data_IF_745899013071
#
_entry.id   IF_745899013071
#
_cell.length_a   1.000
_cell.length_b   1.000
_cell.length_c   1.000
_cell.angle_alpha   90.00
_cell.angle_beta   90.00
_cell.angle_gamma   90.00
#
_symmetry.space_group_name_H-M   'P 1'
#
loop_
_entity.id
_entity.type
_entity.pdbx_description
1 polymer ?
#
# COMPACT_ATOMS: atom_id res chain seq x y z
N UNK A 1 19.51 59.74 -8.45
CA UNK A 1 19.25 58.69 -7.44
C UNK A 1 18.83 57.55 -7.97
N UNK A 2 19.83 56.34 -8.32
CA UNK A 2 19.62 55.53 -8.97
C UNK A 2 19.72 54.35 -7.82
N UNK A 3 18.68 53.47 -7.64
CA UNK A 3 19.03 52.37 -6.58
C UNK A 3 20.32 51.56 -7.15
N UNK A 4 21.00 50.96 -6.70
CA UNK A 4 21.47 50.02 -6.89
C UNK A 4 21.11 48.83 -5.97
N UNK A 5 20.69 47.66 -6.45
CA UNK A 5 20.32 46.36 -5.62
C UNK A 5 19.72 45.54 -7.13
N UNK A 6 20.58 44.84 -7.81
CA UNK A 6 19.87 43.40 -7.99
C UNK A 6 21.18 42.92 -8.88
N UNK A 7 21.86 42.42 -8.67
CA UNK A 7 23.66 41.76 -9.27
C UNK A 7 24.38 40.63 -8.07
N UNK A 8 23.40 39.92 -7.56
CA UNK A 8 24.27 38.89 -6.56
C UNK A 8 23.29 37.43 -6.45
N UNK A 9 22.46 37.33 -7.26
CA UNK A 9 21.69 36.24 -6.97
C UNK A 9 21.10 35.06 -8.32
N UNK A 10 22.23 35.79 -9.43
CA UNK A 10 22.10 35.06 -10.76
C UNK A 10 23.22 33.86 -10.77
N UNK A 11 23.93 34.19 -10.21
CA UNK A 11 25.45 33.28 -10.25
C UNK A 11 25.18 32.07 -9.36
N UNK A 12 25.08 31.81 -8.44
CA UNK A 12 24.79 30.46 -7.28
C UNK A 12 23.84 29.85 -8.16
N UNK A 13 22.63 30.39 -8.88
CA UNK A 13 21.84 29.24 -9.30
C UNK A 13 22.06 28.29 -10.78
N UNK A 14 23.43 29.26 -11.05
CA UNK A 14 24.23 28.61 -12.94
C UNK A 14 24.65 27.63 -12.48
N UNK A 15 25.69 27.39 -10.87
CA UNK A 15 26.46 26.23 -10.70
C UNK A 15 25.67 25.29 -10.03
N UNK A 16 24.69 25.49 -9.57
CA UNK A 16 23.72 23.94 -9.35
C UNK A 16 23.11 23.11 -10.61
N UNK A 17 22.56 23.91 -11.71
CA UNK A 17 22.09 23.23 -12.57
C UNK A 17 22.81 22.26 -13.60
N UNK A 18 24.29 22.62 -13.49
CA UNK A 18 25.30 21.62 -14.63
C UNK A 18 25.65 20.51 -14.05
N UNK A 19 25.01 19.88 -12.83
CA UNK A 19 25.45 18.65 -11.84
C UNK A 19 24.39 17.46 -12.23
N UNK A 20 22.62 17.87 -12.36
CA UNK A 20 21.91 16.59 -12.21
C UNK A 20 22.19 15.80 -12.95
N UNK A 21 22.43 16.34 -14.43
CA UNK A 21 22.20 15.19 -15.62
C UNK A 21 23.50 14.54 -15.57
N UNK A 22 24.57 14.40 -14.51
CA UNK A 22 25.52 13.45 -15.25
C UNK A 22 25.12 12.55 -13.76
N UNK A 23 24.30 12.46 -13.12
CA UNK A 23 24.27 11.89 -11.80
C UNK A 23 23.07 10.18 -12.24
N UNK A 24 22.94 9.35 -11.92
CA UNK A 24 21.97 8.84 -11.93
C UNK A 24 20.82 9.06 -11.23
N UNK A 25 19.39 8.32 -10.95
CA UNK A 25 18.37 8.63 -10.24
C UNK A 25 18.40 8.60 -8.95
N UNK A 26 18.97 7.72 -8.20
CA UNK A 26 18.38 8.07 -7.06
C UNK A 26 19.49 8.64 -6.33
N UNK A 27 20.68 8.84 -7.23
CA UNK A 27 22.32 9.63 -6.63
C UNK A 27 21.52 11.37 -6.75
N UNK A 28 20.42 11.41 -7.88
CA UNK A 28 20.33 12.83 -8.01
C UNK A 28 19.34 13.31 -6.98
N UNK A 29 18.13 12.52 -6.54
CA UNK A 29 17.16 12.54 -5.22
C UNK A 29 18.18 12.54 -4.00
N UNK A 30 19.16 12.05 -4.04
CA UNK A 30 20.28 12.41 -2.83
C UNK A 30 20.76 14.17 -2.63
N UNK A 31 20.46 14.47 -3.76
CA UNK A 31 21.23 15.85 -3.67
C UNK A 31 19.95 16.95 -3.91
N UNK A 32 18.91 16.49 -3.55
CA UNK A 32 17.65 17.57 -3.71
C UNK A 32 17.41 17.70 -1.82
N UNK A 33 17.00 18.50 -1.42
CA UNK A 33 17.09 18.98 0.17
C UNK A 33 15.47 18.41 0.14
N UNK A 34 14.85 18.64 -0.48
CA UNK A 34 13.43 18.36 -0.43
C UNK A 34 13.23 16.75 -0.08
N UNK A 35 14.28 15.83 -0.86
CA UNK A 35 13.76 14.42 -0.79
C UNK A 35 15.13 13.82 -0.29
N UNK A 36 15.67 14.49 0.93
CA UNK A 36 16.14 14.05 1.78
C UNK A 36 15.47 13.05 2.73
N UNK A 37 14.55 13.00 3.26
CA UNK A 37 13.65 12.05 3.88
C UNK A 37 13.25 9.93 2.85
N UNK A 38 12.81 11.15 1.51
CA UNK A 38 12.77 9.20 1.06
C UNK A 38 14.02 8.72 0.24
N UNK A 39 15.28 9.31 0.19
CA UNK A 39 16.51 9.04 -0.24
C UNK A 39 16.80 8.34 1.16
N UNK A 40 16.91 9.12 2.33
CA UNK A 40 17.00 7.95 3.50
C UNK A 40 16.09 6.89 3.58
N UNK A 41 14.89 6.82 3.65
CA UNK A 41 14.28 5.56 3.16
C UNK A 41 14.78 4.26 2.18
N UNK A 42 14.59 4.75 0.91
CA UNK A 42 15.43 4.02 -0.45
C UNK A 42 17.12 3.63 0.46
N UNK A 43 17.89 4.18 1.60
CA UNK A 43 18.67 3.73 1.64
C UNK A 43 18.70 2.71 3.18
N UNK A 44 17.59 2.74 3.59
CA UNK A 44 17.09 1.55 5.04
C UNK A 44 16.42 0.55 3.69
N UNK A 45 15.59 0.67 2.89
CA UNK A 45 15.15 -0.10 2.49
C UNK A 45 16.05 -1.46 1.77
N UNK A 46 17.27 -1.60 2.42
CA UNK A 46 18.66 -2.45 2.20
C UNK A 46 18.40 -3.65 2.08
N UNK A 47 18.96 -3.87 0.84
CA UNK A 47 18.22 -5.03 0.23
C UNK A 47 18.76 -6.38 0.92
N UNK A 48 17.15 -7.53 0.80
CA UNK A 48 17.73 -8.96 1.80
C UNK A 48 18.38 -9.16 0.34
N UNK A 49 19.39 -10.27 0.70
CA UNK A 49 20.11 -11.02 -0.78
C UNK A 49 18.73 -12.27 0.03
N UNK A 50 19.12 -12.41 -1.51
CA UNK A 50 19.78 -12.99 -3.12
C UNK A 50 19.34 -11.54 -4.19
N UNK A 51 18.92 -10.71 -4.01
CA UNK A 51 18.57 -9.17 -4.45
C UNK A 51 19.59 -8.28 -4.29
N UNK A 52 20.33 -7.73 -5.38
CA UNK A 52 21.51 -6.45 -5.32
C UNK A 52 20.31 -5.24 -4.65
N UNK A 53 21.13 -4.81 -3.84
CA UNK A 53 20.09 -3.82 -3.33
C UNK A 53 19.04 -2.49 -4.05
N UNK A 54 18.26 -2.26 -3.58
CA UNK A 54 17.03 -1.04 -4.69
C UNK A 54 18.21 -0.40 -5.60
N UNK A 55 19.25 0.08 -4.46
CA UNK A 55 20.02 1.25 -5.52
C UNK A 55 20.79 0.50 -6.56
N UNK A 56 21.53 -0.81 -6.20
CA UNK A 56 22.09 -0.98 -7.40
C UNK A 56 21.62 -1.50 -8.89
N UNK A 57 20.27 -1.93 -8.48
CA UNK A 57 19.57 -1.65 -10.03
C UNK A 57 18.90 -0.32 -10.38
N UNK A 58 18.52 0.92 -9.78
CA UNK A 58 17.50 1.95 -10.22
C UNK A 58 19.05 3.19 -10.47
N UNK A 59 20.33 2.59 -9.87
CA UNK A 59 21.22 3.63 -10.28
C UNK A 59 22.29 3.02 -11.13
N UNK A 60 21.83 2.14 -11.72
CA UNK A 60 22.95 1.72 -12.86
C UNK A 60 22.87 1.94 -14.36
N UNK A 61 23.24 2.59 -14.82
CA UNK A 61 23.56 3.05 -15.83
C UNK A 61 23.86 2.05 -17.26
N UNK A 62 24.16 0.87 -16.61
CA UNK A 62 24.89 -0.35 -17.20
C UNK A 62 23.59 -0.59 -17.93
N UNK A 63 22.27 -1.19 -17.50
CA UNK A 63 21.22 -1.88 -17.70
C UNK A 63 20.30 -0.89 -18.99
N UNK A 64 20.85 0.29 -20.03
CA UNK A 64 20.66 1.75 -20.47
C UNK A 64 19.34 1.38 -20.21
N UNK A 65 18.29 1.26 -19.67
CA UNK A 65 16.70 1.62 -19.32
C UNK A 65 16.67 3.38 -18.22
N UNK A 66 16.25 3.73 -18.66
CA UNK A 66 15.04 4.84 -18.42
C UNK A 66 14.15 4.72 -17.21
N UNK A 67 14.33 5.44 -16.34
CA UNK A 67 13.19 5.25 -15.03
C UNK A 67 12.36 6.66 -15.36
N UNK A 68 11.45 6.63 -14.20
CA UNK A 68 10.72 7.73 -13.63
C UNK A 68 10.60 7.47 -12.55
N UNK A 69 10.91 8.22 -11.69
CA UNK A 69 10.59 8.30 -10.03
C UNK A 69 9.68 9.68 -9.49
N UNK A 70 8.80 8.86 -8.74
CA UNK A 70 7.56 10.01 -8.41
C UNK A 70 8.13 9.67 -6.90
N UNK A 71 9.17 10.87 -6.45
CA UNK A 71 9.71 10.96 -5.15
C UNK A 71 8.73 11.89 -4.44
N UNK A 72 8.78 11.45 -3.02
CA UNK A 72 7.81 11.98 -1.84
C UNK A 72 8.52 12.86 -1.44
N UNK A 73 8.20 14.43 -1.30
CA UNK A 73 8.56 15.50 -0.54
C UNK A 73 8.93 15.24 0.72
N UNK A 74 9.69 15.64 1.61
CA UNK A 74 9.99 15.81 3.05
C UNK A 74 8.50 15.98 3.86
N UNK A 75 7.85 16.77 3.20
CA UNK A 75 6.40 17.31 3.87
C UNK A 75 5.55 16.04 3.24
N UNK A 76 5.22 15.37 2.59
CA UNK A 76 4.90 14.10 1.85
C UNK A 76 5.28 13.09 3.49
N UNK A 77 6.23 12.51 3.49
CA UNK A 77 6.55 11.68 4.79
C UNK A 77 6.43 11.54 6.15
N UNK A 78 6.46 13.30 6.29
CA UNK A 78 6.12 13.68 7.97
C UNK A 78 4.70 13.64 7.88
N UNK A 79 4.15 13.87 6.40
CA UNK A 79 2.21 13.11 6.91
C UNK A 79 2.07 11.85 7.50
N UNK A 80 3.62 10.74 7.52
CA UNK A 80 2.93 9.54 7.64
C UNK A 80 3.32 9.58 9.38
N UNK A 81 2.25 8.49 10.61
CA UNK A 81 2.47 8.36 11.25
C UNK A 81 4.11 7.52 11.64
N UNK A 82 4.20 8.09 12.45
CA UNK A 82 5.96 7.52 13.19
C UNK A 82 5.84 5.95 13.67
N UNK A 83 4.95 5.75 14.20
CA UNK A 83 4.75 4.27 14.40
C UNK A 83 4.32 3.57 13.10
N UNK A 84 4.14 4.34 11.86
CA UNK A 84 3.53 3.16 11.40
C UNK A 84 4.89 2.75 10.38
N UNK A 85 6.13 3.93 10.50
CA UNK A 85 6.80 4.33 9.53
C UNK A 85 7.85 2.87 10.45
N UNK A 86 7.73 3.04 11.82
CA UNK A 86 8.75 1.79 12.24
C UNK A 86 8.12 0.80 12.73
N UNK A 87 6.96 0.38 12.34
CA UNK A 87 6.22 -1.07 11.92
C UNK A 87 6.63 -1.81 10.24
N UNK A 88 6.62 -0.48 9.49
CA UNK A 88 6.92 -0.69 7.94
C UNK A 88 8.19 -1.30 7.90
N UNK A 89 9.42 -0.45 8.74
CA UNK A 89 10.57 -0.76 8.30
C UNK A 89 11.10 -1.69 9.71
N UNK A 90 10.67 -2.37 9.87
CA UNK A 90 10.59 -3.58 10.89
C UNK A 90 10.78 -4.83 10.20
N UNK A 91 11.61 -5.94 11.17
CA UNK A 91 11.52 -6.88 9.35
C UNK A 91 10.29 -7.85 9.50
N UNK A 92 9.23 -8.00 10.18
CA UNK A 92 8.35 -8.45 9.66
C UNK A 92 7.06 -7.61 8.47
N UNK A 93 7.69 -6.66 8.28
CA UNK A 93 6.68 -5.70 7.27
C UNK A 93 7.68 -5.38 6.29
N UNK A 94 9.17 -5.92 6.39
CA UNK A 94 9.68 -5.64 4.93
C UNK A 94 9.11 -6.05 3.46
N UNK A 95 8.57 -7.12 3.08
CA UNK A 95 8.22 -7.02 1.74
C UNK A 95 6.91 -5.76 1.21
N UNK A 96 6.19 -6.15 2.62
CA UNK A 96 5.23 -4.47 2.39
C UNK A 96 6.16 -3.39 2.08
N UNK A 97 7.33 -3.15 2.90
CA UNK A 97 7.82 -1.72 2.99
C UNK A 97 8.49 -1.86 0.93
N UNK A 98 9.13 -2.84 0.74
CA UNK A 98 9.95 -2.74 0.16
C UNK A 98 8.86 -2.38 -1.36
N UNK A 99 7.64 -2.70 -1.26
CA UNK A 99 6.62 -3.39 -2.27
C UNK A 99 6.00 -1.34 -2.48
N UNK A 100 6.32 -0.54 -1.35
CA UNK A 100 5.70 0.94 -1.48
C UNK A 100 6.77 1.35 -2.10
N UNK A 101 7.92 1.00 -1.80
CA UNK A 101 9.71 2.02 -2.74
C UNK A 101 9.24 1.44 -4.21
N UNK A 102 9.10 0.27 -4.49
CA UNK A 102 8.80 0.06 -5.68
C UNK A 102 8.07 0.83 -6.79
N UNK A 103 6.76 0.78 -5.64
CA UNK A 103 5.45 1.92 -6.55
C UNK A 103 6.05 2.81 -7.26
N UNK A 104 6.77 3.67 -5.98
CA UNK A 104 7.40 4.93 -6.80
C UNK A 104 8.64 4.87 -7.77
N UNK A 105 8.68 4.03 -8.65
CA UNK A 105 9.49 4.04 -9.37
C UNK A 105 8.95 3.48 -10.92
N UNK A 106 8.96 3.95 -11.90
CA UNK A 106 8.47 3.16 -13.52
C UNK A 106 9.56 3.08 -13.79
N UNK A 107 9.45 2.00 -14.79
CA UNK A 107 10.21 2.14 -16.16
C UNK A 107 9.50 2.73 -17.35
N UNK A 108 10.67 3.68 -17.98
CA UNK A 108 10.12 4.70 -19.02
C UNK A 108 10.70 5.68 -18.43
N UNK A 109 10.74 6.58 -19.86
CA UNK A 109 11.26 8.40 -19.16
C UNK A 109 9.33 8.92 -19.31
N UNK A 110 8.89 9.15 -18.86
CA UNK A 110 7.54 9.81 -18.60
C UNK A 110 7.98 11.07 -18.25
N UNK A 111 7.74 12.23 -19.16
CA UNK A 111 8.30 13.68 -18.51
C UNK A 111 6.97 14.00 -18.21
N UNK A 112 6.62 15.20 -17.49
CA UNK A 112 5.48 16.37 -17.42
C UNK A 112 4.97 16.27 -18.77
N UNK A 113 5.29 16.49 -19.66
CA UNK A 113 4.45 16.81 -20.86
C UNK A 113 3.60 15.19 -21.64
N UNK A 114 4.15 14.24 -21.10
CA UNK A 114 3.92 12.86 -21.89
C UNK A 114 3.32 11.95 -19.97
N UNK A 115 3.05 12.92 -19.13
CA UNK A 115 2.69 11.64 -17.64
C UNK A 115 1.18 11.28 -18.20
N UNK A 116 0.33 12.35 -19.07
CA UNK A 116 -1.04 12.09 -18.97
C UNK A 116 -1.61 11.58 -20.15
N UNK A 117 -0.90 11.63 -21.40
CA UNK A 117 -0.97 10.57 -22.57
C UNK A 117 -0.32 9.12 -22.45
N UNK A 118 0.73 9.23 -21.36
CA UNK A 118 1.25 7.75 -21.04
C UNK A 118 0.05 7.18 -19.87
N UNK A 119 -0.58 7.90 -19.06
CA UNK A 119 -1.45 6.95 -18.18
C UNK A 119 -2.34 5.66 -18.80
N UNK A 120 -2.63 4.70 -18.59
CA UNK A 120 -1.81 4.26 -17.45
C UNK A 120 -0.40 4.19 -17.17
N UNK A 121 0.60 4.41 -16.73
CA UNK A 121 2.00 3.03 -16.77
C UNK A 121 2.45 2.23 -15.70
N UNK A 122 2.94 1.22 -15.55
CA UNK A 122 3.14 0.25 -14.56
C UNK A 122 4.73 0.37 -14.16
N UNK A 123 4.12 0.93 -12.33
CA UNK A 123 5.33 1.09 -11.62
C UNK A 123 6.58 -0.73 -12.02
N UNK A 124 7.44 -0.07 -11.09
CA UNK A 124 8.16 -1.26 -11.30
C UNK A 124 7.77 -2.84 -10.60
N UNK A 125 7.25 -2.30 -9.21
CA UNK A 125 6.39 -3.37 -8.59
C UNK A 125 5.01 -3.90 -9.32
N UNK A 126 4.58 -3.42 -10.27
CA UNK A 126 4.07 -3.59 -11.42
C UNK A 126 2.44 -3.40 -11.26
N UNK A 127 2.11 -2.40 -10.05
CA UNK A 127 1.09 -1.82 -9.76
C UNK A 127 1.12 -0.41 -11.07
N UNK A 128 -0.55 -0.36 -11.17
CA UNK A 128 -0.59 0.58 -12.19
C UNK A 128 -0.77 1.94 -11.86
N UNK A 129 0.01 2.64 -12.56
CA UNK A 129 -0.15 4.29 -12.33
C UNK A 129 -0.66 4.91 -12.77
N UNK A 130 -1.64 5.82 -12.51
CA UNK A 130 -2.51 7.00 -13.08
C UNK A 130 -2.22 8.18 -13.33
N UNK A 131 -2.41 8.69 -14.54
CA UNK A 131 -2.37 10.33 -14.06
C UNK A 131 -2.92 11.13 -14.81
N UNK A 132 -3.78 12.32 -13.98
CA UNK A 132 -4.56 13.20 -14.97
C UNK A 132 -4.64 14.52 -14.18
N UNK A 133 -4.68 15.54 -14.71
CA UNK A 133 -5.17 17.18 -14.61
C UNK A 133 -6.72 16.62 -13.68
N UNK A 134 -6.23 17.55 -13.11
CA UNK A 134 -7.91 17.72 -12.32
C UNK A 134 -7.72 19.29 -11.74
N UNK A 135 -8.88 19.94 -12.08
CA UNK A 135 -9.73 21.11 -11.65
C UNK A 135 -9.11 22.49 -12.41
N UNK A 136 -9.00 22.01 -14.02
CA UNK A 136 -8.61 22.93 -14.51
C UNK A 136 -7.34 24.20 -14.45
N UNK A 137 -7.03 24.12 -13.01
CA UNK A 137 -5.21 24.40 -12.96
C UNK A 137 -4.63 23.25 -13.46
N UNK A 138 -3.09 23.50 -13.91
CA UNK A 138 -2.09 22.44 -14.45
C UNK A 138 -1.52 21.60 -13.51
N UNK A 139 -2.62 21.23 -12.27
CA UNK A 139 -1.74 19.97 -11.46
C UNK A 139 -2.21 19.01 -11.82
N UNK A 140 -1.50 17.71 -12.22
CA UNK A 140 -1.29 16.50 -12.36
C UNK A 140 -1.36 16.26 -10.91
N UNK A 141 -2.49 15.00 -11.10
CA UNK A 141 -2.35 14.03 -9.42
C UNK A 141 -2.07 12.54 -10.45
N UNK A 142 -1.70 12.03 -9.55
CA UNK A 142 -1.14 10.36 -9.88
C UNK A 142 -2.11 9.14 -8.71
N UNK A 143 -2.75 8.29 -8.94
CA UNK A 143 -3.37 7.78 -8.31
C UNK A 143 -4.46 8.40 -7.96
N UNK A 144 -5.04 9.75 -7.75
CA UNK A 144 -6.04 10.35 -7.31
C UNK A 144 -5.16 10.67 -6.24
N UNK A 145 -4.11 10.42 -5.33
CA UNK A 145 -3.81 10.41 -4.31
C UNK A 145 -2.86 11.46 -4.03
N UNK A 146 -1.57 11.77 -5.04
CA UNK A 146 -0.77 12.76 -4.93
C UNK A 146 -0.81 13.74 -5.64
N UNK A 147 -0.82 14.84 -5.54
CA UNK A 147 -0.19 16.14 -6.64
C UNK A 147 1.34 15.87 -6.72
N UNK A 148 1.39 16.27 -7.87
CA UNK A 148 2.77 16.13 -8.48
C UNK A 148 3.20 18.04 -8.21
N UNK A 149 4.08 18.15 -7.18
CA UNK A 149 4.60 19.41 -7.38
C UNK A 149 6.21 20.30 -7.63
N UNK A 150 6.21 19.48 -7.99
CA UNK A 150 7.62 19.51 -8.80
C UNK A 150 7.92 18.69 -9.97
N UNK A 151 8.17 19.13 -11.08
CA UNK A 151 7.76 18.08 -12.17
C UNK A 151 9.92 18.12 -12.98
N UNK A 152 9.55 17.14 -13.81
CA UNK A 152 11.03 17.08 -14.80
C UNK A 152 12.97 17.46 -14.26
N UNK A 153 13.22 16.98 -12.94
CA UNK A 153 14.44 16.99 -12.61
C UNK A 153 15.41 15.94 -13.19
N UNK A 154 15.71 16.14 -14.35
CA UNK A 154 16.84 15.18 -14.91
C UNK A 154 17.96 14.30 -14.68
N UNK A 155 17.52 13.12 -15.09
CA UNK A 155 19.01 12.87 -14.22
C UNK A 155 20.20 11.73 -15.17
N UNK A 156 20.59 10.72 -15.24
CA UNK A 156 21.82 10.23 -16.44
C UNK A 156 20.78 8.92 -16.60
N UNK A 157 19.76 8.41 -16.36
CA UNK A 157 18.93 7.23 -16.24
C UNK A 157 17.62 7.61 -15.98
N UNK A 158 17.01 8.99 -16.13
CA UNK A 158 15.65 8.91 -15.83
C UNK A 158 15.26 10.48 -15.38
N UNK A 159 13.95 10.60 -14.60
CA UNK A 159 13.48 11.47 -14.83
C UNK A 159 12.65 11.73 -13.24
N UNK A 160 12.68 12.69 -12.69
CA UNK A 160 11.96 12.90 -11.30
C UNK A 160 10.58 13.60 -10.92
N UNK A 161 9.84 13.46 -10.77
CA UNK A 161 8.85 14.52 -10.14
C UNK A 161 8.54 13.99 -8.72
N UNK A 162 8.52 15.18 -8.30
CA UNK A 162 8.33 15.40 -6.85
C UNK A 162 6.56 15.00 -6.60
N UNK A 163 6.00 14.64 -5.57
CA UNK A 163 4.77 14.15 -5.35
C UNK A 163 4.54 14.88 -3.36
N UNK A 164 3.31 15.15 -3.30
CA UNK A 164 3.12 15.74 -2.01
C UNK A 164 2.31 14.99 -1.33
N UNK A 165 2.33 13.78 -1.77
CA UNK A 165 2.01 12.70 -0.84
C UNK A 165 3.01 10.62 -0.70
N UNK A 166 2.89 10.01 -0.23
CA UNK A 166 3.52 8.76 -0.73
C UNK A 166 2.15 7.72 -1.44
N UNK A 167 2.51 7.17 -2.11
CA UNK A 167 1.86 5.92 -3.20
C UNK A 167 1.16 5.34 -2.24
N UNK A 168 0.05 5.05 -2.25
CA UNK A 168 -0.23 3.74 -1.94
C UNK A 168 -0.65 2.91 -2.98
N UNK A 169 0.23 1.51 -3.62
CA UNK A 169 0.08 1.01 -4.24
C UNK A 169 -1.58 0.09 -3.90
N UNK A 170 -1.78 -0.25 -2.81
CA UNK A 170 -3.03 -1.19 -2.80
C UNK A 170 -4.46 -0.57 -2.78
N UNK A 171 -4.43 0.80 -2.59
CA UNK A 171 -6.10 1.57 -2.47
C UNK A 171 -6.69 1.64 -4.64
N UNK A 172 -5.47 1.68 -5.14
CA UNK A 172 -6.33 1.42 -6.67
C UNK A 172 -6.50 0.23 -6.96
N UNK A 173 -5.68 -0.54 -6.79
CA UNK A 173 -6.04 -1.93 -6.98
C UNK A 173 -6.61 -2.69 -6.24
N UNK A 174 -6.87 -2.47 -4.95
CA UNK A 174 -7.89 -3.51 -4.15
C UNK A 174 -9.03 -2.81 -4.06
N UNK A 175 -9.22 -1.59 -4.39
CA UNK A 175 -10.56 -0.71 -4.24
C UNK A 175 -10.93 -0.27 -2.58
N UNK A 176 -11.91 0.44 -2.45
CA UNK A 176 -12.85 0.94 -0.94
C UNK A 176 -14.56 0.01 -1.51
N UNK A 177 -14.38 -0.71 -0.17
CA UNK A 177 -15.93 -1.56 -0.06
C UNK A 177 -16.52 0.46 0.09
N UNK A 178 -17.92 0.29 -0.98
CA UNK A 178 -19.18 1.07 -0.74
C UNK A 178 -20.36 0.38 -0.20
N UNK A 179 -20.20 -0.50 0.49
CA UNK A 179 -21.51 -1.33 1.69
C UNK A 179 -21.91 -0.36 2.28
N UNK A 180 -23.46 -0.92 2.20
CA UNK A 180 -24.38 0.31 3.26
C UNK A 180 -25.17 -0.94 4.27
N UNK A 181 -24.67 -1.90 3.98
CA UNK A 181 -25.82 -3.44 4.99
C UNK A 181 -24.91 -3.29 6.12
N UNK A 182 -25.42 -3.62 6.92
CA UNK A 182 -25.20 -4.28 8.59
C UNK A 182 -24.39 -5.20 8.43
N UNK A 183 -23.37 -5.88 8.72
CA UNK A 183 -23.41 -7.22 8.55
C UNK A 183 -23.76 -7.86 9.12
N UNK A 184 -23.82 -9.54 8.94
CA UNK A 184 -25.01 -10.40 9.76
C UNK A 184 -24.08 -11.01 10.18
N UNK A 185 -24.61 -11.83 11.53
CA UNK A 185 -23.75 -12.64 12.57
C UNK A 185 -24.31 -14.02 12.46
N UNK A 186 -23.18 -15.58 12.10
CA UNK A 186 -23.79 -16.63 12.18
C UNK A 186 -22.86 -17.11 13.31
N UNK A 187 -23.56 -18.90 13.82
CA UNK A 187 -22.55 -19.58 14.56
C UNK A 187 -22.52 -20.94 13.86
N UNK A 188 -21.83 -21.79 14.14
CA UNK A 188 -21.40 -23.00 13.60
C UNK A 188 -20.17 -23.90 14.96
N UNK A 189 -20.52 -24.81 14.90
CA UNK A 189 -19.47 -26.21 15.86
C UNK A 189 -18.36 -26.21 15.49
N UNK A 190 -17.92 -25.68 14.52
CA UNK A 190 -16.63 -25.83 13.87
C UNK A 190 -15.58 -24.99 14.37
N UNK A 191 -14.21 -24.77 13.95
CA UNK A 191 -13.75 -23.93 14.00
C UNK A 191 -13.57 -23.18 13.19
N UNK A 192 -12.17 -22.47 13.37
CA UNK A 192 -11.77 -20.92 12.03
C UNK A 192 -11.62 -21.77 10.86
N UNK A 193 -10.69 -23.24 11.41
CA UNK A 193 -10.07 -23.32 10.43
C UNK A 193 -11.45 -24.26 9.30
N UNK A 194 -12.50 -25.11 10.20
CA UNK A 194 -13.84 -25.39 9.14
C UNK A 194 -14.41 -25.04 8.46
N UNK A 195 -14.63 -23.46 9.34
CA UNK A 195 -15.54 -22.14 8.51
C UNK A 195 -14.71 -22.41 7.10
N UNK A 196 -13.26 -21.83 7.49
CA UNK A 196 -12.50 -21.31 5.67
C UNK A 196 -12.60 -22.61 4.92
N UNK A 197 -12.31 -24.22 5.56
CA UNK A 197 -12.49 -25.07 4.14
C UNK A 197 -13.86 -24.93 4.06
N UNK A 198 -15.08 -24.88 4.78
CA UNK A 198 -16.04 -25.57 4.10
C UNK A 198 -16.87 -24.33 3.83
N UNK A 199 -16.79 -23.06 3.92
CA UNK A 199 -17.61 -21.96 3.08
C UNK A 199 -17.15 -21.78 1.75
N UNK A 200 -18.07 -21.91 0.89
CA UNK A 200 -17.90 -21.85 -0.48
C UNK A 200 -17.70 -20.20 -1.05
N UNK A 201 -17.77 -19.36 -0.35
CA UNK A 201 -17.10 -17.93 -0.41
C UNK A 201 -15.99 -17.93 -0.47
N UNK A 202 -15.13 -18.58 0.44
CA UNK A 202 -14.03 -18.51 0.87
C UNK A 202 -13.17 -19.30 -0.42
N UNK A 203 -13.14 -20.08 -0.88
CA UNK A 203 -12.60 -20.93 -2.11
C UNK A 203 -11.67 -19.91 -2.92
N UNK A 204 -11.52 -19.10 -3.36
CA UNK A 204 -10.25 -18.09 -3.96
C UNK A 204 -8.87 -18.18 -2.82
N UNK A 205 -9.49 -17.25 -1.68
CA UNK A 205 -8.24 -17.23 -0.71
C UNK A 205 -7.72 -18.22 -0.08
N UNK A 206 -8.93 -19.80 -0.25
CA UNK A 206 -8.54 -20.51 0.65
C UNK A 206 -6.85 -21.30 -0.51
N UNK A 207 -7.64 -21.27 -1.73
CA UNK A 207 -6.52 -22.00 -2.71
C UNK A 207 -5.30 -20.79 -3.01
N UNK A 208 -5.62 -19.66 -2.72
CA UNK A 208 -4.14 -19.16 -2.01
C UNK A 208 -3.17 -19.16 -0.85
N UNK A 209 -3.89 -19.11 -0.21
CA UNK A 209 -3.52 -19.61 1.19
C UNK A 209 -2.48 -21.64 1.26
N UNK A 210 -3.26 -22.21 0.57
CA UNK A 210 -2.88 -23.34 0.33
C UNK A 210 -1.05 -23.78 -0.50
N UNK A 211 -1.39 -22.70 -1.32
CA UNK A 211 0.03 -22.26 -1.73
C UNK A 211 0.98 -21.43 -1.09
N UNK A 212 1.09 -20.46 -0.69
CA UNK A 212 1.40 -19.53 0.11
C UNK A 212 1.91 -20.18 1.24
N UNK A 213 1.04 -20.75 2.12
CA UNK A 213 1.06 -21.37 3.68
C UNK A 213 0.46 -22.51 3.66
N UNK A 214 0.48 -23.49 3.07
CA UNK A 214 0.45 -25.08 3.05
C UNK A 214 -0.44 -25.79 4.82
N UNK A 215 0.21 -25.07 5.86
CA UNK A 215 0.07 -25.49 7.17
C UNK A 215 -0.88 -24.03 7.48
N UNK A 216 -0.87 -22.76 7.11
CA UNK A 216 -1.24 -22.29 7.49
C UNK A 216 -3.18 -22.12 8.52
N UNK A 217 -3.95 -22.70 7.37
CA UNK A 217 -5.12 -23.56 8.19
C UNK A 217 -5.10 -24.72 9.01
N UNK A 218 -4.40 -25.59 8.78
CA UNK A 218 -4.01 -26.69 9.89
C UNK A 218 -3.16 -26.65 10.61
N UNK A 219 -2.67 -25.66 11.10
CA UNK A 219 -1.76 -25.69 12.00
C UNK A 219 -2.00 -24.30 13.09
N UNK A 220 -1.71 -23.27 12.22
CA UNK A 220 -2.14 -21.91 12.56
C UNK A 220 -3.85 -21.49 13.29
N UNK A 221 -4.70 -21.92 12.28
CA UNK A 221 -6.23 -21.81 12.30
C UNK A 221 -6.89 -23.39 13.30
N UNK A 222 -6.34 -24.09 13.18
CA UNK A 222 -6.89 -25.49 13.87
C UNK A 222 -5.98 -25.31 15.10
N UNK A 223 -4.88 -24.74 15.81
CA UNK A 223 -4.70 -24.85 17.16
C UNK A 223 -4.96 -24.22 17.60
N UNK A 224 -6.12 -23.41 17.59
CA UNK A 224 -6.30 -23.14 19.40
C UNK A 224 -6.68 -24.10 19.78
N UNK A 225 -5.91 -25.03 20.35
CA UNK A 225 -6.61 -26.29 21.55
C UNK A 225 -7.03 -25.65 22.32
N UNK A 226 -8.41 -26.15 23.02
CA UNK A 226 -9.08 -26.26 24.42
C UNK A 226 -8.37 -25.06 25.66
N UNK A 227 -8.81 -24.12 25.45
CA UNK A 227 -8.69 -23.05 26.56
C UNK A 227 -7.63 -21.55 25.64
N UNK A 228 -7.17 -21.99 24.23
CA UNK A 228 -6.60 -20.84 23.88
C UNK A 228 -7.22 -19.53 23.35
N UNK A 229 -6.60 -17.89 23.38
CA UNK A 229 -7.37 -17.23 22.84
C UNK A 229 -7.70 -17.10 21.70
N UNK A 230 -9.24 -16.98 21.96
CA UNK A 230 -10.66 -16.55 20.30
C UNK A 230 -9.96 -15.92 19.22
N UNK A 231 -9.65 -16.46 18.37
CA UNK A 231 -9.03 -15.57 17.16
C UNK A 231 -9.79 -14.92 16.09
N UNK A 232 -9.56 -14.37 15.60
CA UNK A 232 -10.56 -13.35 14.84
C UNK A 232 -9.32 -13.19 13.28
N UNK A 233 -9.98 -13.63 12.11
CA UNK A 233 -9.52 -13.51 11.20
C UNK A 233 -10.43 -13.02 9.80
N UNK A 234 -10.22 -11.73 9.66
CA UNK A 234 -10.89 -10.72 8.66
C UNK A 234 -10.51 -11.45 7.50
N UNK A 235 -10.52 -11.76 6.49
CA UNK A 235 -10.72 -12.41 5.50
C UNK A 235 -11.40 -12.38 3.93
N UNK A 236 -11.03 -11.81 2.79
CA UNK A 236 -11.87 -11.83 1.54
C UNK A 236 -12.84 -13.00 1.22
N UNK A 237 -14.11 -12.49 0.68
CA UNK A 237 -14.92 -13.61 0.23
C UNK A 237 -14.50 -13.48 -1.70
N UNK A 238 -14.91 -14.64 -2.37
CA UNK A 238 -14.48 -14.53 -3.38
C UNK A 238 -14.93 -13.49 -4.56
N UNK A 239 -16.01 -12.48 -3.89
CA UNK A 239 -16.46 -11.27 -4.71
C UNK A 239 -15.61 -9.86 -4.19
N UNK A 240 -14.80 -10.56 -3.21
CA UNK A 240 -14.03 -9.39 -3.46
C UNK A 240 -12.71 -9.19 -4.30
N UNK A 241 -12.62 -10.80 -5.32
CA UNK A 241 -11.59 -10.50 -6.28
C UNK A 241 -12.65 -10.34 -7.82
N UNK A 242 -13.45 -9.85 -7.47
CA UNK A 242 -14.38 -9.86 -8.46
C UNK A 242 -14.21 -8.53 -9.44
N UNK A 243 -13.42 -7.56 -8.98
CA UNK A 243 -12.80 -6.48 -9.46
C UNK A 243 -11.63 -6.43 -9.70
N UNK A 244 -10.59 -7.48 -9.90
CA UNK A 244 -9.55 -7.65 -9.77
C UNK A 244 -9.15 -8.12 -11.15
N UNK A 245 -7.61 -8.14 -12.09
CA UNK A 245 -7.19 -8.22 -12.62
C UNK A 245 -7.56 -9.90 -12.76
N UNK A 246 -7.84 -10.51 -14.61
CA UNK A 246 -7.78 -11.43 -14.25
C UNK A 246 -7.17 -12.59 -13.81
N UNK A 247 -5.45 -11.98 -13.92
CA UNK A 247 -3.97 -13.03 -13.67
C UNK A 247 -3.70 -12.62 -11.96
N UNK A 248 -4.53 -11.94 -11.54
CA UNK A 248 -4.48 -11.48 -9.71
C UNK A 248 -4.21 -12.99 -9.42
N UNK A 249 -5.04 -14.15 -9.05
CA UNK A 249 -5.01 -15.40 -8.97
C UNK A 249 -3.51 -15.80 -9.04
N UNK A 250 -3.26 -16.11 -10.12
CA UNK A 250 -1.40 -16.58 -10.93
C UNK A 250 -0.31 -15.77 -10.62
N UNK A 251 -0.90 -14.04 -10.54
CA UNK A 251 0.38 -13.21 -9.86
C UNK A 251 0.21 -13.61 -8.23
N UNK A 252 -0.58 -13.46 -8.22
CA UNK A 252 -0.51 -13.59 -6.30
C UNK A 252 -0.06 -14.74 -5.81
N UNK A 253 0.49 -15.65 -6.47
CA UNK A 253 0.89 -17.27 -6.14
C UNK A 253 2.23 -17.31 -6.56
N UNK A 254 2.77 -16.89 -7.80
CA UNK A 254 3.69 -16.33 -8.28
C UNK A 254 5.18 -16.32 -7.20
N UNK A 255 6.05 -17.30 -7.69
CA UNK A 255 6.92 -17.34 -6.63
C UNK A 255 7.98 -15.98 -5.69
N UNK A 256 7.81 -14.96 -7.14
CA UNK A 256 8.16 -13.84 -6.78
C UNK A 256 7.48 -12.95 -5.84
N UNK A 257 6.29 -13.29 -5.96
CA UNK A 257 5.12 -12.49 -5.34
C UNK A 257 4.90 -12.96 -3.65
N UNK A 258 5.14 -14.59 -3.26
CA UNK A 258 4.43 -14.58 -2.49
C UNK A 258 5.27 -14.07 -1.14
N UNK A 259 6.22 -13.52 -0.22
CA UNK A 259 6.45 -13.16 0.97
C UNK A 259 5.41 -12.08 0.79
N UNK A 260 5.34 -10.89 -0.15
CA UNK A 260 4.42 -9.83 0.23
C UNK A 260 3.11 -10.82 0.08
N UNK A 261 2.15 -11.61 -1.08
CA UNK A 261 1.33 -11.98 -1.00
C UNK A 261 0.63 -12.39 0.25
N UNK A 262 1.10 -12.99 1.01
CA UNK A 262 1.13 -13.93 2.66
C UNK A 262 1.00 -13.12 3.29
N UNK A 263 2.10 -12.10 3.44
CA UNK A 263 1.30 -10.90 4.08
C UNK A 263 0.54 -9.83 3.69
N UNK A 264 -0.24 -10.08 2.69
CA UNK A 264 -1.44 -9.32 2.46
C UNK A 264 -2.51 -9.99 2.62
N UNK A 265 -2.49 -11.51 2.83
CA UNK A 265 -3.43 -12.39 2.88
C UNK A 265 -3.46 -12.41 4.25
N UNK A 266 -2.67 -12.70 5.09
CA UNK A 266 -2.37 -12.85 6.49
C UNK A 266 -2.83 -11.43 7.15
N UNK A 267 -2.67 -10.16 6.52
CA UNK A 267 -3.14 -9.09 7.21
C UNK A 267 -4.33 -8.93 8.17
N UNK A 268 -5.14 -9.30 7.94
CA UNK A 268 -6.76 -9.76 8.87
C UNK A 268 -6.51 -10.31 9.89
N UNK A 269 -5.54 -11.14 10.36
CA UNK A 269 -5.49 -12.08 11.53
C UNK A 269 -4.80 -11.48 12.89
N UNK A 270 -6.17 -10.87 13.33
CA UNK A 270 -5.85 -9.54 14.17
C UNK A 270 -6.05 -10.55 15.79
N UNK A 271 -5.48 -9.44 16.47
CA UNK A 271 -4.83 -9.69 18.00
C UNK A 271 -5.90 -9.27 18.66
N UNK A 272 -7.02 -9.93 18.56
CA UNK A 272 -8.46 -9.63 19.36
C UNK A 272 -9.29 -10.65 19.77
N UNK A 273 -10.01 -10.87 20.56
CA UNK A 273 -11.11 -11.80 21.18
C UNK A 273 -12.52 -11.29 20.75
N UNK A 274 -12.66 -9.79 20.77
CA UNK A 274 -13.80 -9.09 20.79
C UNK A 274 -14.20 -9.55 19.54
N UNK A 275 -16.07 -10.16 18.87
CA UNK A 275 -16.73 -10.39 18.03
C UNK A 275 -17.01 -8.56 17.27
N UNK A 276 -16.88 -8.56 15.66
CA UNK A 276 -17.11 -7.50 15.74
C UNK A 276 -18.46 -6.65 16.15
N UNK A 277 -19.49 -7.21 16.30
CA UNK A 277 -20.83 -6.90 17.08
C UNK A 277 -20.83 -6.70 18.06
N UNK A 278 -20.05 -6.64 19.06
CA UNK A 278 -19.87 -6.04 20.30
C UNK A 278 -18.88 -5.22 20.58
N UNK A 279 -17.97 -4.79 19.31
CA UNK A 279 -17.34 -3.59 19.42
C UNK A 279 -18.39 -2.43 19.69
N UNK A 280 -18.16 -1.30 20.73
CA UNK A 280 -18.38 -0.02 20.81
C UNK A 280 -17.87 1.35 20.13
N UNK A 281 -18.26 1.61 18.52
CA UNK A 281 -18.10 2.52 18.07
C UNK A 281 -18.40 4.27 18.28
N UNK A 282 -18.68 4.14 19.63
CA UNK A 282 -19.45 5.60 20.44
C UNK A 282 -18.02 6.88 20.52
N UNK A 283 -16.97 6.20 20.14
CA UNK A 283 -15.86 6.64 20.64
C UNK A 283 -14.80 6.66 19.19
N UNK A 284 -15.65 6.61 18.44
CA UNK A 284 -15.08 6.86 17.25
C UNK A 284 -14.62 5.31 16.30
N UNK A 285 -13.48 5.49 15.52
CA UNK A 285 -12.86 4.12 14.78
C UNK A 285 -11.80 3.47 16.31
N UNK A 286 -11.61 2.09 16.38
CA UNK A 286 -11.04 1.43 16.59
C UNK A 286 -9.87 0.49 15.85
N UNK A 287 -8.71 0.94 16.78
CA UNK A 287 -7.54 0.15 15.93
C UNK A 287 -7.71 -1.11 16.79
N UNK A 288 -6.95 -2.09 16.37
CA UNK A 288 -6.94 -3.32 16.53
C UNK A 288 -5.64 -4.08 16.10
N UNK A 289 -4.52 -4.80 16.91
CA UNK A 289 -3.83 -4.78 15.98
C UNK A 289 -3.08 -5.86 15.43
N UNK A 290 -2.92 -6.13 13.92
CA UNK A 290 -2.82 -7.35 12.80
C UNK A 290 -1.29 -8.27 14.01
N UNK A 291 -1.70 -9.29 14.14
CA UNK A 291 -0.47 -10.49 14.76
C UNK A 291 0.38 -10.83 13.77
N UNK A 292 0.22 -10.60 12.42
CA UNK A 292 1.45 -11.21 11.30
C UNK A 292 2.24 -10.09 10.99
N UNK A 293 1.62 -8.44 10.75
CA UNK A 293 2.47 -7.30 10.17
C UNK A 293 3.01 -6.45 11.63
N UNK A 294 2.32 -6.38 12.33
CA UNK A 294 2.81 -5.36 13.44
C UNK A 294 1.92 -4.13 13.64
N UNK A 295 1.66 -4.11 11.65
CA UNK A 295 0.77 -3.22 11.84
C UNK A 295 -1.17 -3.02 12.36
N UNK A 296 -1.41 -2.02 12.48
CA UNK A 296 -2.72 -2.07 12.82
C UNK A 296 -3.53 -1.40 11.57
N UNK A 297 -4.82 -2.55 11.93
CA UNK A 297 -6.24 -2.49 11.45
C UNK A 297 -7.11 -1.13 12.13
N UNK A 298 -7.72 -0.61 11.54
CA UNK A 298 -8.74 0.28 11.85
C UNK A 298 -10.11 -0.35 11.88
N UNK A 299 -11.04 -0.75 12.85
CA UNK A 299 -12.27 -0.82 12.50
C UNK A 299 -13.06 0.44 12.48
N UNK A 300 -14.11 0.24 11.77
CA UNK A 300 -15.40 1.44 11.89
C UNK A 300 -16.74 1.48 11.50
N UNK A 301 -17.49 2.06 11.93
CA UNK A 301 -18.77 1.86 11.87
C UNK A 301 -19.64 3.37 10.90
N UNK A 302 -20.14 3.21 10.20
CA UNK A 302 -20.83 4.45 9.54
C UNK A 302 -22.31 4.67 9.90
N UNK A 303 -23.31 5.93 9.99
CA UNK A 303 -24.47 5.76 10.38
C UNK A 303 -25.23 5.31 9.20
N UNK A 304 -25.91 3.82 9.67
CA UNK A 304 -26.82 2.64 8.93
C UNK A 304 -26.24 1.38 9.64
N UNK A 305 -25.12 1.34 9.91
CA UNK A 305 -24.79 -0.36 10.64
C UNK A 305 -23.81 -0.91 10.21
N UNK A 306 -23.55 -0.48 8.79
CA UNK A 306 -22.94 -0.54 7.28
C UNK A 306 -21.42 -0.33 8.86
N UNK A 307 -20.33 -1.61 8.41
CA UNK A 307 -19.33 -1.82 9.15
C UNK A 307 -17.85 -2.00 8.50
N UNK A 308 -16.58 -1.97 8.64
CA UNK A 308 -15.33 -2.06 8.06
C UNK A 308 -14.19 -2.37 8.77
N UNK A 309 -13.34 -2.66 8.18
CA UNK A 309 -12.00 -3.10 8.41
C UNK A 309 -10.83 -2.23 7.19
N UNK A 310 -10.17 -1.30 7.42
CA UNK A 310 -9.78 -0.58 6.50
C UNK A 310 -10.72 0.18 5.42
N UNK A 311 -10.41 -0.80 4.09
CA UNK A 311 -11.24 -0.02 2.70
C UNK A 311 -12.00 -1.28 2.83
N UNK A 312 -12.35 -2.59 3.37
CA UNK A 312 -13.21 -3.63 3.37
C UNK A 312 -14.25 -3.49 4.25
N UNK A 313 -15.44 -3.72 3.56
CA UNK A 313 -17.10 -4.22 4.25
C UNK A 313 -16.84 -5.46 4.88
N UNK A 314 -17.40 -5.24 5.55
CA UNK A 314 -18.04 -6.95 6.47
C UNK A 314 -18.96 -7.55 5.78
N UNK A 315 -19.19 -7.96 5.48
CA UNK A 315 -20.36 -8.79 5.20
C UNK A 315 -21.23 -9.89 5.94
N UNK A 316 -20.47 -10.64 6.88
CA UNK A 316 -21.21 -11.42 7.51
C UNK A 316 -19.92 -11.79 8.67
N UNK A 317 -19.88 -12.54 10.26
CA UNK A 317 -19.27 -12.66 10.99
C UNK A 317 -19.88 -13.99 10.80
N UNK A 318 -18.76 -15.04 10.82
CA UNK A 318 -19.40 -16.00 11.21
C UNK A 318 -18.22 -16.93 12.68
N UNK A 319 -19.16 -17.22 13.39
CA UNK A 319 -17.86 -17.91 14.72
C UNK A 319 -18.19 -18.79 14.96
N UNK A 320 -17.29 -19.55 15.53
CA UNK A 320 -16.79 -21.13 15.81
C UNK A 320 -16.56 -21.56 17.30
N UNK A 321 -16.12 -22.29 17.22
CA UNK A 321 -15.76 -22.86 19.13
C UNK A 321 -14.57 -22.35 19.40
N UNK A 322 -13.46 -21.67 18.51
CA UNK A 322 -12.08 -20.86 18.59
C UNK A 322 -11.90 -19.73 17.98
N UNK A 323 -13.25 -19.19 17.92
CA UNK A 323 -12.31 -17.84 17.24
C UNK A 323 -13.88 -17.58 16.23
N UNK A 324 -13.59 -16.35 15.21
CA UNK A 324 -14.49 -16.06 14.14
C UNK A 324 -13.99 -15.44 13.32
N UNK A 325 -14.77 -15.80 11.40
CA UNK A 325 -14.39 -15.67 10.18
C UNK A 325 -15.30 -14.25 10.02
N UNK A 326 -14.37 -13.03 10.09
CA UNK A 326 -14.80 -11.74 8.98
C UNK A 326 -15.38 -12.00 7.77
N UNK A 327 -16.12 -12.14 7.09
CA UNK A 327 -16.01 -12.04 5.78
C UNK A 327 -16.16 -11.08 5.13
N UNK A 328 -15.30 -10.50 4.02
CA UNK A 328 -15.06 -8.89 4.06
C UNK A 328 -15.12 -8.87 2.59
N UNK A 329 -15.62 -8.00 1.97
CA UNK A 329 -15.96 -7.53 0.44
C UNK A 329 -14.77 -7.09 -0.46
N UNK A 330 -13.77 -6.74 -0.19
CA UNK A 330 -12.09 -6.45 -0.79
C UNK A 330 -11.20 -6.89 0.20
N UNK A 331 -10.29 -7.27 -0.82
CA UNK A 331 -8.86 -7.71 -0.09
C UNK A 331 -8.29 -6.46 0.97
N UNK A 332 -7.96 -6.73 1.89
CA UNK A 332 -7.84 -5.64 2.90
C UNK A 332 -6.49 -4.89 2.79
N UNK A 333 -6.08 -3.27 2.56
CA UNK A 333 -5.22 -2.70 2.18
C UNK A 333 -4.52 -2.35 3.55
N UNK A 334 -3.44 -3.18 4.03
CA UNK A 334 -2.59 -2.93 5.11
C UNK A 334 -2.54 -0.69 5.30
N UNK A 335 -2.19 -0.07 3.91
CA UNK A 335 -2.10 0.97 4.09
C UNK A 335 -3.11 2.40 3.74
N UNK A 336 -4.53 1.82 4.28
CA UNK A 336 -5.45 2.26 3.88
C UNK A 336 -5.82 3.53 4.38
N UNK A 337 -5.00 3.84 5.78
CA UNK A 337 -5.03 5.33 6.74
C UNK A 337 -3.37 6.11 6.44
N UNK A 338 -2.86 5.05 6.12
CA UNK A 338 -1.75 6.10 6.22
C UNK A 338 -0.73 6.67 5.85
N UNK A 339 -1.97 6.72 4.43
CA UNK A 339 -1.16 8.50 3.62
C UNK A 339 -2.50 9.18 3.36
N UNK A 340 -2.96 9.28 4.33
CA UNK A 340 -4.48 10.26 4.30
C UNK A 340 -5.54 9.56 4.43
N UNK A 341 -6.36 10.65 4.66
CA UNK A 341 -8.09 10.27 4.05
C UNK A 341 -8.88 9.69 2.98
N UNK A 342 -8.68 8.39 2.51
CA UNK A 342 -9.35 7.68 1.50
C UNK A 342 -11.01 8.24 1.95
N UNK A 343 -11.51 9.14 1.46
CA UNK A 343 -12.53 9.81 1.65
C UNK A 343 -13.34 8.58 1.16
N UNK A 344 -14.33 7.74 1.86
CA UNK A 344 -15.69 6.83 1.53
C UNK A 344 -16.49 7.57 0.64
N UNK A 345 -16.46 9.04 0.64
CA UNK A 345 -17.03 9.80 -0.06
C UNK A 345 -17.13 10.52 -1.15
N UNK A 346 -15.51 10.54 -1.19
CA UNK A 346 -15.16 10.79 -2.65
C UNK A 346 -14.87 9.66 -3.64
N UNK A 347 -15.39 8.99 -3.73
CA UNK A 347 -15.47 7.36 -4.45
C UNK A 347 -16.82 7.64 -5.05
N UNK A 348 -16.98 8.79 -5.75
CA UNK A 348 -18.29 9.27 -6.64
C UNK A 348 -17.85 10.32 -7.26
N UNK A 349 -17.41 9.70 -9.09
CA UNK A 349 -17.31 10.16 -9.81
C UNK A 349 -15.85 9.72 -10.85
#
# INVERSE_FOLDING_TARGET
MAPKYLLTAMVSSLIAFTNAQDQPLLSTIATVPELSSFSAVILASGGSKPNPAFEERFNSVLDRRNYTALAPTNGAINKIAPALVEALTAAPAYPLFESIIRTHVAEGLVTSADVVSASPFEAIEGFPISAAVIGGEEAIFVNDQAQVVAVDTFASNGVIHQIDQVLNPYTPYFGISNTTNSPTTSETDGTVADILLKDERLTIVRDIFQVLSPDFISRRLALAEAGGISQILAIPSNDAFAGLPNDTIESSIAPSNQPLSLQLYSFGLLDTDVRFADLDFSGGPISVASTFTGINVTASQVTGGATFINNAGIQEQVCGSNGCVWVVDRVLDPLYLAFGPLDRGAASL
#
